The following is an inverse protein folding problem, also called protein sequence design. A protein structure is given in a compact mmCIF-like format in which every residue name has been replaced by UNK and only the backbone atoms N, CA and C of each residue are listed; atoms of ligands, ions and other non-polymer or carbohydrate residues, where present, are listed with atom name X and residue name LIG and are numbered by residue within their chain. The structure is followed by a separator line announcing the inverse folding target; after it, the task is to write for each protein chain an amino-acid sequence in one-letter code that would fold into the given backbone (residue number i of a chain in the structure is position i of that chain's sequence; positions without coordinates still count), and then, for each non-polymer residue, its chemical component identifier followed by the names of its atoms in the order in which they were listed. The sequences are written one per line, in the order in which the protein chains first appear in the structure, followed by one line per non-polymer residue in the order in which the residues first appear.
data_IF_019009523851
#
_entry.id   IF_019009523851
#
_cell.length_a   1.000
_cell.length_b   1.000
_cell.length_c   1.000
_cell.angle_alpha   90.00
_cell.angle_beta   90.00
_cell.angle_gamma   90.00
#
_symmetry.space_group_name_H-M   'P 1'
#
loop_
_entity.id
_entity.type
_entity.pdbx_description
1 polymer ?
#
# COMPACT_ATOMS: atom_id res chain seq x y z
N UNK A 1 -25.81 27.59 6.33
CA UNK A 1 -24.38 27.50 5.46
C UNK A 1 -23.24 27.37 6.81
N UNK A 2 -23.02 25.90 6.92
CA UNK A 2 -22.08 25.64 7.48
C UNK A 2 -21.69 24.10 7.33
N UNK A 3 -20.46 23.64 6.68
CA UNK A 3 -19.80 22.88 6.56
C UNK A 3 -18.99 22.80 5.38
N UNK A 4 -17.89 23.29 5.71
CA UNK A 4 -16.99 23.66 4.34
C UNK A 4 -15.08 23.44 4.88
N UNK A 5 -15.65 22.31 5.96
CA UNK A 5 -14.07 21.99 6.99
C UNK A 5 -13.53 20.19 6.80
N UNK A 6 -14.60 19.56 5.72
CA UNK A 6 -14.32 18.10 6.11
C UNK A 6 -13.68 17.60 4.65
N UNK A 7 -12.63 18.06 3.73
CA UNK A 7 -12.10 17.45 2.72
C UNK A 7 -10.37 17.69 2.29
N UNK A 8 -9.86 17.54 3.81
CA UNK A 8 -8.38 17.45 3.17
C UNK A 8 -8.39 16.59 2.83
N UNK A 9 -7.78 16.45 1.42
CA UNK A 9 -7.55 15.75 0.14
C UNK A 9 -6.78 14.56 0.54
N UNK A 10 -6.85 13.08 0.50
CA UNK A 10 -5.81 11.86 0.66
C UNK A 10 -5.20 12.36 -0.05
N UNK A 11 -3.83 11.78 0.62
CA UNK A 11 -2.61 12.20 -0.79
C UNK A 11 -2.60 11.51 -1.60
N UNK A 12 -2.64 12.26 -3.06
CA UNK A 12 -2.41 11.88 -4.16
C UNK A 12 -1.44 10.97 -4.75
N UNK A 13 -1.24 10.66 -5.84
CA UNK A 13 -0.14 9.54 -6.80
C UNK A 13 0.75 11.18 -6.95
N UNK A 14 0.48 12.01 -7.51
CA UNK A 14 1.20 13.06 -7.90
C UNK A 14 1.77 13.76 -6.76
N UNK A 15 0.97 14.16 -5.53
CA UNK A 15 1.69 14.43 -4.01
C UNK A 15 2.79 13.11 -3.69
N UNK A 16 2.10 12.21 -4.06
CA UNK A 16 3.30 11.18 -3.53
C UNK A 16 4.76 10.85 -4.13
N UNK A 17 4.94 11.22 -5.39
CA UNK A 17 5.93 11.29 -6.75
C UNK A 17 6.51 12.49 -5.94
N UNK A 18 6.11 13.68 -5.89
CA UNK A 18 6.52 15.03 -5.87
C UNK A 18 7.20 14.81 -4.28
N UNK A 19 6.83 14.29 -3.28
CA UNK A 19 7.21 14.24 -1.76
C UNK A 19 8.64 13.31 -2.05
N UNK A 20 8.34 12.20 -2.81
CA UNK A 20 9.42 11.05 -2.88
C UNK A 20 10.90 11.95 -3.63
N UNK A 21 10.36 12.58 -4.80
CA UNK A 21 11.34 12.68 -5.69
C UNK A 21 11.84 14.18 -4.55
N UNK A 22 11.34 14.92 -3.46
CA UNK A 22 12.02 15.98 -2.60
C UNK A 22 12.75 15.12 -1.48
N UNK A 23 12.17 14.03 -0.79
CA UNK A 23 12.81 13.27 -0.02
C UNK A 23 14.45 12.95 -0.75
N UNK A 24 13.88 12.05 -1.52
CA UNK A 24 15.25 11.64 -2.34
C UNK A 24 16.46 12.51 -3.13
N UNK A 25 16.16 13.72 -3.24
CA UNK A 25 16.64 15.00 -3.89
C UNK A 25 17.33 15.46 -2.71
N UNK A 26 17.28 15.61 -1.14
CA UNK A 26 17.96 15.80 -0.30
C UNK A 26 18.77 14.58 0.68
N UNK A 27 18.35 13.53 -0.01
CA UNK A 27 19.18 12.58 0.67
C UNK A 27 20.53 12.07 -0.12
N UNK A 28 20.18 12.88 -1.95
CA UNK A 28 21.52 12.85 -2.70
C UNK A 28 22.17 14.00 -2.27
N UNK A 29 22.11 14.73 -1.12
CA UNK A 29 22.44 16.00 -1.17
C UNK A 29 24.44 15.67 -1.17
N UNK A 30 25.35 16.57 -1.05
CA UNK A 30 26.45 16.02 -1.11
C UNK A 30 26.68 16.67 0.57
N UNK A 31 26.08 16.85 1.27
CA UNK A 31 25.46 17.62 2.97
C UNK A 31 24.28 17.63 2.88
N UNK A 32 23.73 16.58 3.83
CA UNK A 32 22.19 16.35 4.09
C UNK A 32 22.16 17.54 5.30
N UNK A 33 21.07 18.39 4.36
CA UNK A 33 20.26 19.27 5.48
C UNK A 33 19.34 18.55 6.07
N UNK A 34 19.52 18.03 7.35
CA UNK A 34 18.45 17.80 8.70
C UNK A 34 17.21 18.29 8.61
N UNK A 35 17.41 19.53 9.69
CA UNK A 35 16.18 20.12 9.59
C UNK A 35 15.15 20.37 8.10
N UNK A 36 16.06 20.32 7.17
CA UNK A 36 14.98 20.14 5.87
C UNK A 36 14.01 19.09 5.70
N UNK A 37 14.85 17.79 6.02
CA UNK A 37 14.70 16.59 5.58
C UNK A 37 13.67 16.28 6.76
N UNK A 38 13.56 16.97 7.78
CA UNK A 38 12.55 16.67 8.90
C UNK A 38 11.10 17.75 8.59
N UNK A 39 11.20 18.29 8.19
CA UNK A 39 9.96 19.48 7.29
C UNK A 39 9.67 18.92 6.47
N UNK A 40 10.22 17.75 5.89
CA UNK A 40 9.82 17.40 4.21
C UNK A 40 8.51 16.35 4.89
N UNK A 41 9.40 15.73 5.85
CA UNK A 41 8.65 14.29 6.32
C UNK A 41 7.40 14.72 7.24
N UNK A 42 7.82 15.79 8.07
CA UNK A 42 6.55 15.98 8.97
C UNK A 42 5.69 17.06 8.36
N UNK A 43 5.81 17.58 7.14
CA UNK A 43 4.77 18.62 6.40
C UNK A 43 3.84 19.58 7.15
N UNK A 44 2.72 19.27 7.88
CA UNK A 44 1.82 20.34 8.83
C UNK A 44 2.14 19.94 9.77
N UNK A 45 2.62 18.92 10.29
CA UNK A 45 2.77 18.34 11.86
C UNK A 45 4.10 19.30 12.60
N UNK A 46 3.37 19.91 13.68
CA UNK A 46 3.98 20.23 14.46
C UNK A 46 4.76 19.83 15.84
N UNK A 47 5.78 19.86 16.26
CA UNK A 47 6.76 19.15 17.08
C UNK A 47 7.49 20.29 17.76
N UNK A 48 7.78 20.49 19.12
CA UNK A 48 8.50 21.18 19.89
C UNK A 48 10.03 20.88 19.75
N UNK A 49 10.67 21.69 20.13
CA UNK A 49 12.48 21.63 20.03
C UNK A 49 12.96 20.14 20.75
N UNK A 50 12.17 19.52 21.30
CA UNK A 50 12.78 18.11 22.25
C UNK A 50 12.59 17.27 21.15
N UNK A 51 10.90 17.03 20.78
CA UNK A 51 10.65 15.99 19.90
C UNK A 51 11.27 15.72 18.34
N UNK A 52 11.48 17.25 18.13
CA UNK A 52 12.37 17.44 16.61
C UNK A 52 13.69 17.07 17.21
N UNK A 53 14.06 17.04 18.19
CA UNK A 53 15.50 16.41 18.38
C UNK A 53 15.40 14.88 18.63
N UNK A 54 15.04 14.01 18.86
CA UNK A 54 14.47 12.88 18.66
C UNK A 54 14.27 12.21 17.49
N UNK A 55 13.51 12.82 16.91
CA UNK A 55 12.91 12.85 15.54
C UNK A 55 14.49 13.03 14.52
N UNK A 56 14.93 13.33 14.59
CA UNK A 56 16.25 13.75 14.30
C UNK A 56 17.53 12.61 13.95
N UNK A 57 17.19 12.51 15.22
CA UNK A 57 18.28 11.02 15.91
C UNK A 57 17.32 10.12 15.43
N UNK A 58 16.33 9.85 14.79
CA UNK A 58 15.51 8.36 14.19
C UNK A 58 16.33 8.46 12.65
N UNK A 59 16.37 9.36 12.24
CA UNK A 59 17.01 9.91 10.89
C UNK A 59 18.06 9.49 10.69
N UNK A 60 19.45 9.68 12.02
CA UNK A 60 20.70 8.69 11.56
C UNK A 60 20.91 7.36 11.91
N UNK A 61 19.57 7.39 12.66
CA UNK A 61 19.48 4.90 13.29
C UNK A 61 19.21 5.03 11.66
N UNK A 62 17.92 5.39 10.51
CA UNK A 62 17.72 5.06 9.62
C UNK A 62 18.86 5.24 8.40
N UNK A 63 19.22 5.89 8.65
CA UNK A 63 20.78 6.56 7.49
C UNK A 63 21.60 5.68 7.78
N UNK A 64 22.17 5.28 8.84
CA UNK A 64 23.52 3.93 9.34
C UNK A 64 22.51 2.84 9.02
N UNK A 65 21.00 2.40 9.33
CA UNK A 65 20.74 1.14 9.32
C UNK A 65 20.47 1.16 7.47
N UNK A 66 20.05 1.84 6.91
CA UNK A 66 19.68 1.75 5.28
C UNK A 66 21.04 2.15 4.43
N UNK A 67 21.85 2.83 4.83
CA UNK A 67 22.71 3.31 3.59
C UNK A 67 22.90 2.77 2.63
N UNK A 68 23.14 2.49 1.58
CA UNK A 68 23.60 2.09 0.43
C UNK A 68 22.63 1.02 -0.03
N UNK A 69 21.29 0.58 0.56
CA UNK A 69 20.93 -0.60 0.64
C UNK A 69 19.36 0.15 -0.37
N UNK A 70 19.00 -0.98 -1.25
CA UNK A 70 17.83 -0.57 -2.23
C UNK A 70 16.93 -1.36 -1.64
N UNK A 71 15.46 -1.16 -1.67
CA UNK A 71 14.34 -1.25 -2.26
C UNK A 71 14.22 -2.58 -3.04
N UNK A 72 13.21 -3.43 -3.26
CA UNK A 72 13.29 -4.41 -4.85
C UNK A 72 13.04 -3.17 -5.77
N UNK A 73 12.86 -2.77 -5.84
CA UNK A 73 12.47 -1.89 -7.14
C UNK A 73 14.07 -0.78 -7.80
N UNK A 74 14.94 -1.17 -6.83
CA UNK A 74 15.65 0.11 -6.86
C UNK A 74 16.04 0.90 -6.13
N UNK A 75 14.89 1.54 -5.71
CA UNK A 75 15.25 2.96 -4.36
C UNK A 75 15.65 2.75 -3.70
N UNK A 76 16.32 3.92 -2.76
CA UNK A 76 17.08 3.93 -1.56
C UNK A 76 16.29 3.23 -0.57
N UNK A 77 16.36 2.34 0.43
CA UNK A 77 15.83 1.33 1.14
C UNK A 77 15.59 2.33 2.12
N UNK A 78 16.20 3.47 2.79
CA UNK A 78 15.39 4.47 3.91
C UNK A 78 14.37 5.76 3.41
N UNK A 79 14.12 5.47 1.76
CA UNK A 79 12.60 6.18 1.01
C UNK A 79 11.43 6.01 1.69
N UNK A 80 11.57 4.36 1.95
CA UNK A 80 10.16 3.97 2.95
C UNK A 80 9.76 4.32 3.78
N UNK A 81 10.33 4.75 4.62
CA UNK A 81 9.92 4.70 6.33
C UNK A 81 9.90 6.21 6.41
N UNK A 82 10.71 6.92 5.72
CA UNK A 82 10.35 8.42 5.91
C UNK A 82 9.23 8.80 5.11
N UNK A 83 8.92 7.94 3.74
CA UNK A 83 7.31 8.32 2.96
C UNK A 83 6.37 7.84 3.64
N UNK A 84 6.42 6.48 4.75
CA UNK A 84 5.53 6.18 5.67
C UNK A 84 5.55 7.33 6.79
N UNK A 85 6.24 7.94 7.63
CA UNK A 85 5.97 8.84 7.98
C UNK A 85 5.44 10.18 7.74
N UNK A 86 5.31 10.29 6.49
CA UNK A 86 5.31 11.70 5.67
C UNK A 86 3.85 11.48 5.09
N UNK A 87 3.13 10.59 5.09
CA UNK A 87 1.94 10.13 4.49
C UNK A 87 1.36 10.34 6.11
N UNK A 88 2.16 9.65 7.04
CA UNK A 88 0.65 9.51 8.58
C UNK A 88 0.69 10.87 9.10
N UNK A 89 2.13 12.36 8.85
CA UNK A 89 1.98 13.17 8.86
C UNK A 89 0.70 14.57 8.17
N UNK A 90 0.60 13.95 7.22
CA UNK A 90 -0.43 14.58 6.47
C UNK A 90 -1.73 13.69 6.30
N UNK A 91 -2.07 13.07 6.99
CA UNK A 91 -3.12 11.98 7.23
C UNK A 91 -3.72 12.96 8.69
N UNK A 92 -2.98 12.36 9.76
CA UNK A 92 -2.87 12.32 10.86
C UNK A 92 -2.74 13.95 11.37
N UNK A 93 -4.42 14.99 11.94
CA UNK A 93 -4.13 16.09 12.13
C UNK A 93 -2.78 16.70 13.31
N UNK A 94 -2.42 15.72 14.18
CA UNK A 94 -2.08 16.02 15.03
C UNK A 94 -1.42 14.66 15.86
N UNK A 95 -0.38 13.95 14.73
CA UNK A 95 0.28 13.05 15.20
C UNK A 95 1.43 12.86 16.06
N UNK A 96 1.59 12.06 17.19
CA UNK A 96 2.14 12.26 18.80
C UNK A 96 3.57 11.61 17.97
N UNK A 97 4.78 11.87 19.16
CA UNK A 97 6.25 11.35 18.84
C UNK A 97 5.90 9.23 18.43
N UNK A 98 5.11 8.92 19.42
CA UNK A 98 5.35 7.82 18.61
C UNK A 98 4.44 7.15 17.71
N UNK A 99 3.92 8.10 17.02
CA UNK A 99 3.39 7.53 15.81
C UNK A 99 4.05 7.77 14.64
N UNK A 100 4.87 9.20 14.77
CA UNK A 100 5.82 9.70 13.97
C UNK A 100 7.59 8.44 13.84
N UNK A 101 7.75 7.48 15.62
CA UNK A 101 8.86 6.68 15.67
C UNK A 101 8.70 5.56 15.47
N UNK A 102 7.38 4.94 15.44
CA UNK A 102 6.65 4.10 14.61
C UNK A 102 6.57 3.75 12.80
N UNK A 103 6.38 4.98 12.70
CA UNK A 103 6.23 5.12 11.38
C UNK A 103 7.62 5.05 10.57
N UNK A 104 8.82 5.33 10.90
CA UNK A 104 9.97 5.19 11.08
C UNK A 104 10.59 4.33 11.05
N UNK A 105 10.90 3.51 11.83
CA UNK A 105 10.78 2.59 13.03
C UNK A 105 10.34 0.78 12.10
N UNK A 106 9.26 1.63 11.70
CA UNK A 106 8.37 0.40 11.59
C UNK A 106 9.03 -1.11 10.72
N UNK A 107 9.72 -0.73 10.23
CA UNK A 107 10.85 -2.48 9.69
C UNK A 107 12.60 -2.60 10.24
N UNK A 108 12.41 -1.60 11.46
CA UNK A 108 13.70 -1.91 11.99
C UNK A 108 13.89 -3.38 12.42
N UNK A 109 12.77 -4.02 12.76
CA UNK A 109 13.24 -5.57 13.26
C UNK A 109 12.91 -6.53 11.94
N UNK A 110 12.59 -6.10 11.36
CA UNK A 110 12.31 -6.98 10.04
C UNK A 110 13.81 -6.75 9.02
N UNK A 111 13.94 -5.51 8.82
CA UNK A 111 15.33 -5.17 7.87
C UNK A 111 16.29 -4.49 8.60
N UNK A 112 16.55 -4.41 9.09
CA UNK A 112 17.64 -3.42 10.14
C UNK A 112 18.23 -4.45 11.47
N UNK A 113 18.55 -5.88 10.56
CA UNK A 113 18.78 -7.18 11.67
C UNK A 113 20.33 -7.09 11.17
N UNK A 114 20.98 -8.25 12.34
CA UNK A 114 22.40 -8.16 11.90
C UNK A 114 22.72 -8.97 10.80
N UNK A 115 21.95 -9.98 10.07
CA UNK A 115 22.16 -11.03 8.98
C UNK A 115 21.97 -10.21 7.67
N UNK A 116 21.27 -8.93 7.64
CA UNK A 116 21.13 -8.13 6.33
C UNK A 116 22.53 -6.92 6.38
N UNK A 117 22.62 -6.54 7.74
CA UNK A 117 23.33 -5.26 7.85
C UNK A 117 24.84 -5.62 7.87
N UNK A 118 25.26 -6.53 8.43
CA UNK A 118 26.82 -7.11 8.97
C UNK A 118 26.58 -6.74 10.23
N UNK A 119 27.87 -7.49 11.00
CA UNK A 119 27.90 -7.34 12.59
C UNK A 119 28.62 -5.40 13.04
N UNK A 120 29.45 -5.05 11.81
CA UNK A 120 29.84 -3.58 12.41
C UNK A 120 28.93 -2.11 12.38
N UNK A 121 28.13 -2.76 11.12
CA UNK A 121 27.12 -1.26 10.76
C UNK A 121 25.59 -1.90 11.54
N UNK A 122 25.55 -3.18 12.22
CA UNK A 122 24.44 -3.26 13.29
C UNK A 122 24.53 -2.78 13.85
N UNK A 123 26.06 -2.63 14.93
CA UNK A 123 26.41 -2.52 16.38
C UNK A 123 26.47 -0.99 15.84
N UNK A 124 26.84 -0.51 15.15
CA UNK A 124 27.20 1.36 14.75
C UNK A 124 25.11 1.86 14.91
N UNK A 125 24.34 0.61 14.21
CA UNK A 125 23.04 1.53 14.01
C UNK A 125 22.51 1.25 15.07
N UNK A 126 22.66 -0.40 16.25
CA UNK A 126 21.93 -0.16 17.44
C UNK A 126 22.96 1.05 18.34
N UNK A 127 24.16 1.12 18.58
CA UNK A 127 24.51 2.50 19.32
C UNK A 127 23.48 3.15 19.34
N UNK A 128 22.95 4.06 18.18
CA UNK A 128 22.27 5.12 17.45
C UNK A 128 20.80 5.32 18.50
N UNK A 129 20.96 3.95 18.18
CA UNK A 129 19.01 3.38 18.36
C UNK A 129 19.16 3.51 19.91
N UNK A 130 20.15 3.01 20.69
CA UNK A 130 19.93 3.02 22.23
C UNK A 130 19.90 4.44 22.61
N UNK A 131 21.32 5.25 21.97
CA UNK A 131 21.30 6.70 22.12
C UNK A 131 19.89 7.16 22.23
N UNK A 132 18.90 7.06 20.68
CA UNK A 132 17.56 7.27 21.12
C UNK A 132 16.33 7.22 21.47
N UNK A 133 16.78 5.97 22.38
CA UNK A 133 15.79 5.42 23.03
C UNK A 133 16.27 5.45 24.53
N UNK A 134 17.17 5.58 24.57
CA UNK A 134 17.76 6.67 26.29
C UNK A 134 17.09 8.45 26.22
N UNK A 135 16.61 8.70 25.32
CA UNK A 135 16.11 10.36 25.00
C UNK A 135 14.45 10.67 25.50
N UNK A 136 13.80 9.10 25.11
CA UNK A 136 12.28 8.93 25.30
C UNK A 136 12.41 8.73 27.04
N UNK A 137 11.15 9.39 27.70
CA UNK A 137 10.72 8.68 28.86
C UNK A 137 10.18 7.30 28.69
N UNK A 138 10.19 7.02 29.72
CA UNK A 138 9.98 5.14 30.13
C UNK A 138 8.53 5.16 29.05
N UNK A 139 7.54 5.56 29.61
CA UNK A 139 6.57 5.13 28.86
C UNK A 139 6.32 4.95 27.48
N UNK A 140 7.10 6.38 27.03
CA UNK A 140 6.80 6.61 25.67
C UNK A 140 7.79 5.26 24.65
N UNK A 141 8.73 5.12 25.75
CA UNK A 141 9.94 3.80 24.99
C UNK A 141 9.55 2.81 25.62
N UNK A 142 8.73 2.29 26.31
CA UNK A 142 7.67 0.94 26.61
C UNK A 142 6.91 0.73 25.65
N UNK A 143 6.29 1.49 25.19
CA UNK A 143 5.06 1.92 24.19
C UNK A 143 5.49 1.87 22.74
N UNK A 144 6.61 2.21 22.05
CA UNK A 144 7.29 2.23 20.41
C UNK A 144 7.57 0.94 20.74
N UNK A 145 8.43 0.23 21.91
CA UNK A 145 9.17 -1.30 21.67
C UNK A 145 8.00 -2.08 21.49
N UNK A 146 6.80 -2.35 22.08
CA UNK A 146 5.76 -2.85 22.04
C UNK A 146 5.04 -2.62 20.53
N UNK A 147 5.30 -1.44 20.03
CA UNK A 147 4.64 -0.81 18.60
C UNK A 147 5.11 -1.93 17.88
N UNK A 148 6.67 -1.88 17.67
CA UNK A 148 7.85 -2.70 16.70
C UNK A 148 7.47 -3.54 16.53
N UNK A 149 7.38 -4.33 17.74
CA UNK A 149 7.30 -5.46 17.97
C UNK A 149 6.09 -6.32 17.28
N UNK A 150 4.84 -5.86 17.74
CA UNK A 150 3.55 -5.72 17.08
C UNK A 150 3.82 -5.87 15.52
N UNK A 151 4.96 -4.96 15.29
CA UNK A 151 4.50 -4.41 13.54
C UNK A 151 5.71 -5.07 12.84
N UNK A 152 6.04 -6.48 13.51
CA UNK A 152 7.23 -7.01 12.93
C UNK A 152 6.81 -8.41 12.45
N UNK A 153 6.01 -9.22 11.80
CA UNK A 153 6.12 -10.76 11.29
C UNK A 153 6.64 -11.66 11.74
N UNK A 154 7.45 -11.34 12.02
CA UNK A 154 8.80 -12.86 12.80
C UNK A 154 8.73 -13.53 13.85
N UNK A 155 8.04 -13.06 14.43
CA UNK A 155 7.25 -13.69 15.24
C UNK A 155 5.89 -14.62 14.69
N UNK A 156 5.12 -14.01 13.47
CA UNK A 156 4.06 -14.80 13.48
C UNK A 156 3.59 -15.55 12.52
N UNK A 157 4.66 -16.29 11.95
CA UNK A 157 5.59 -17.05 11.20
C UNK A 157 4.75 -16.63 9.71
N UNK A 158 3.39 -16.60 9.78
CA UNK A 158 2.75 -16.66 8.36
C UNK A 158 2.11 -15.21 8.02
N UNK A 159 1.80 -14.97 7.19
CA UNK A 159 1.29 -13.18 6.73
C UNK A 159 -0.09 -13.25 7.38
N UNK A 160 -1.06 -14.08 7.49
CA UNK A 160 -2.43 -14.08 8.04
C UNK A 160 -2.34 -14.04 9.43
N UNK A 161 -1.40 -14.87 10.21
CA UNK A 161 -1.47 -14.64 11.53
C UNK A 161 -0.71 -13.66 12.17
N UNK A 162 0.00 -12.91 10.76
CA UNK A 162 0.52 -11.22 11.89
C UNK A 162 -0.38 -9.77 11.52
N UNK A 163 -1.37 -10.49 10.76
CA UNK A 163 -2.51 -9.36 10.08
C UNK A 163 -3.74 -9.52 11.53
N UNK A 164 -4.22 -10.79 11.83
CA UNK A 164 -4.55 -11.37 12.91
C UNK A 164 -4.09 -10.60 14.44
N UNK A 165 -2.77 -10.79 14.68
CA UNK A 165 -1.89 -9.67 15.78
C UNK A 165 -2.66 -9.01 15.27
N UNK A 166 -2.26 -7.98 14.38
CA UNK A 166 -2.49 -6.38 14.42
C UNK A 166 -3.69 -6.23 14.68
N UNK A 167 -5.24 -7.33 14.05
CA UNK A 167 -6.28 -6.65 14.48
C UNK A 167 -6.41 -6.78 15.87
N UNK A 168 -5.88 -7.85 16.57
CA UNK A 168 -6.18 -7.60 17.81
C UNK A 168 -6.02 -6.94 19.13
N UNK A 169 -4.62 -6.44 18.65
CA UNK A 169 -4.17 -5.13 19.16
C UNK A 169 -4.20 -3.73 18.73
N UNK A 170 -5.04 -3.54 17.82
CA UNK A 170 -5.65 -2.40 16.94
C UNK A 170 -6.09 -1.28 17.92
N UNK A 171 -7.34 -2.04 18.92
CA UNK A 171 -8.24 -1.04 19.75
C UNK A 171 -7.69 -0.82 20.72
N UNK A 172 -6.43 -1.73 21.60
CA UNK A 172 -5.72 -0.95 22.65
C UNK A 172 -4.57 0.14 21.58
N UNK A 173 -4.00 -0.38 20.61
CA UNK A 173 -2.93 0.65 20.03
C UNK A 173 -3.40 0.60 18.57
N UNK A 174 -4.26 1.74 18.42
CA UNK A 174 -4.71 2.72 17.32
C UNK A 174 -3.47 2.95 16.11
N UNK A 175 -2.35 3.25 16.85
CA UNK A 175 -1.16 3.22 16.12
C UNK A 175 -0.42 2.56 15.02
N UNK A 176 -0.96 1.31 15.69
CA UNK A 176 -0.59 -0.01 14.96
C UNK A 176 -1.07 0.09 13.68
N UNK A 177 -2.59 0.19 13.82
CA UNK A 177 -3.50 0.41 12.49
C UNK A 177 -3.12 1.61 11.53
N UNK A 178 -2.49 2.77 12.24
CA UNK A 178 -1.69 3.82 11.27
C UNK A 178 -0.88 3.60 10.30
N UNK A 179 0.38 3.08 11.48
CA UNK A 179 1.38 2.64 10.96
C UNK A 179 1.27 1.91 9.53
N UNK A 180 0.48 0.65 10.04
CA UNK A 180 0.35 -0.09 9.17
C UNK A 180 -0.64 0.06 7.74
N UNK A 181 -1.61 1.06 7.62
CA UNK A 181 -2.32 1.80 6.61
C UNK A 181 -1.51 2.14 6.00
N UNK A 182 -0.67 3.39 6.45
CA UNK A 182 0.63 3.88 6.21
C UNK A 182 1.62 3.43 5.37
N UNK A 183 2.13 2.33 5.45
CA UNK A 183 2.99 1.29 4.59
C UNK A 183 2.64 0.33 3.97
N UNK A 184 1.44 0.39 3.53
CA UNK A 184 0.32 -0.16 2.93
C UNK A 184 0.36 0.75 1.97
N UNK A 185 0.05 1.38 2.15
CA UNK A 185 0.26 2.76 1.33
C UNK A 185 1.08 3.01 0.33
N UNK A 186 2.13 3.18 1.07
CA UNK A 186 3.64 3.20 0.57
C UNK A 186 4.09 2.13 0.27
N UNK A 187 3.47 1.14 0.06
CA UNK A 187 4.17 -0.07 -0.56
C UNK A 187 3.58 -0.08 -2.10
N UNK A 188 1.78 0.45 -1.97
CA UNK A 188 1.21 0.17 -3.70
C UNK A 188 1.99 1.32 -4.21
N UNK A 189 2.05 2.37 -3.54
CA UNK A 189 2.38 3.83 -4.36
C UNK A 189 4.54 3.67 -4.63
N UNK A 190 4.29 2.59 -4.22
CA UNK A 190 6.34 2.52 -4.48
C UNK A 190 6.38 2.05 -6.05
N UNK A 191 5.60 0.98 -6.61
CA UNK A 191 5.56 0.23 -7.79
C UNK A 191 5.27 1.82 -9.33
N UNK A 192 4.64 2.42 -8.82
CA UNK A 192 4.63 4.13 -9.86
C UNK A 192 5.59 4.05 -10.21
N UNK A 193 7.15 4.83 -9.06
CA UNK A 193 7.89 5.27 -8.97
C UNK A 193 8.58 5.04 -10.25
N UNK A 194 8.55 4.16 -10.93
CA UNK A 194 8.73 3.29 -12.34
C UNK A 194 7.89 3.64 -13.36
N UNK A 195 7.01 4.23 -12.99
CA UNK A 195 6.05 4.72 -14.08
C UNK A 195 5.09 5.45 -13.95
N UNK A 196 5.66 6.77 -14.18
CA UNK A 196 5.08 8.13 -14.03
C UNK A 196 4.17 8.82 -15.54
N UNK A 197 3.52 7.90 -15.75
CA UNK A 197 3.01 7.72 -17.49
C UNK A 197 1.76 8.35 -17.02
N UNK A 198 0.90 8.25 -16.35
CA UNK A 198 -0.95 7.86 -16.41
C UNK A 198 -1.65 8.60 -15.58
N UNK A 199 -1.16 9.70 -14.56
CA UNK A 199 -1.39 10.78 -13.86
C UNK A 199 -2.31 11.17 -14.65
N UNK A 200 -2.41 11.69 -15.77
CA UNK A 200 -3.09 12.65 -16.69
C UNK A 200 -4.30 11.63 -17.10
N UNK A 201 -4.52 10.26 -16.87
CA UNK A 201 -5.19 9.65 -18.03
C UNK A 201 -6.72 9.79 -17.08
N UNK A 202 -7.47 9.92 -17.69
CA UNK A 202 -8.93 9.37 -17.26
C UNK A 202 -9.75 8.11 -17.41
N UNK A 203 -9.45 7.25 -16.70
CA UNK A 203 -9.90 6.09 -16.92
C UNK A 203 -11.61 5.58 -17.11
N UNK A 204 -12.25 6.55 -15.88
CA UNK A 204 -13.36 6.60 -16.47
C UNK A 204 -14.03 7.08 -17.39
N UNK A 205 -13.35 8.04 -18.10
CA UNK A 205 -13.83 8.36 -19.20
C UNK A 205 -13.32 7.73 -20.53
N UNK A 206 -11.95 7.08 -20.30
CA UNK A 206 -11.72 6.19 -21.44
C UNK A 206 -13.18 4.83 -21.36
N UNK A 207 -13.45 4.17 -20.32
CA UNK A 207 -14.52 3.62 -20.35
C UNK A 207 -15.58 3.57 -21.28
N UNK A 208 -16.31 5.28 -20.30
CA UNK A 208 -17.62 5.75 -21.34
C UNK A 208 -17.46 5.61 -22.68
N UNK A 209 -16.03 6.15 -23.56
CA UNK A 209 -15.93 6.30 -24.47
C UNK A 209 -15.99 4.95 -25.31
N UNK A 210 -15.05 3.90 -24.90
CA UNK A 210 -15.42 2.63 -25.34
C UNK A 210 -16.90 2.06 -25.25
N UNK A 211 -17.03 2.17 -24.12
CA UNK A 211 -18.65 2.09 -24.22
C UNK A 211 -19.71 2.51 -24.86
N UNK A 212 -19.77 3.67 -25.34
CA UNK A 212 -20.67 4.46 -25.51
C UNK A 212 -20.37 5.10 -26.45
N UNK A 213 -19.63 5.49 -27.57
CA UNK A 213 -19.17 6.31 -28.28
C UNK A 213 -18.64 5.60 -29.62
N UNK A 214 -19.50 5.69 -30.60
CA UNK A 214 -19.43 4.69 -31.43
C UNK A 214 -18.17 4.69 -32.88
N UNK A 215 -17.52 6.06 -32.66
CA UNK A 215 -16.35 5.97 -33.25
C UNK A 215 -14.72 6.55 -32.59
N UNK A 216 -15.01 5.67 -31.40
CA UNK A 216 -14.22 5.95 -30.82
C UNK A 216 -12.89 5.12 -31.07
N UNK A 217 -11.72 5.14 -30.98
CA UNK A 217 -10.47 4.98 -32.38
C UNK A 217 -9.59 3.98 -30.92
N UNK A 218 -10.31 4.59 -29.74
CA UNK A 218 -9.32 3.71 -29.19
C UNK A 218 -8.13 4.58 -28.36
N UNK A 219 -7.74 4.26 -26.84
CA UNK A 219 -6.92 4.90 -26.06
C UNK A 219 -5.79 5.22 -26.65
N UNK A 220 -5.32 6.46 -26.59
CA UNK A 220 -4.01 7.04 -27.12
C UNK A 220 -3.22 7.47 -25.68
N UNK A 221 -2.31 6.58 -25.44
CA UNK A 221 -1.67 6.90 -24.09
C UNK A 221 -0.09 8.06 -24.06
N UNK A 222 -0.11 8.42 -25.58
CA UNK A 222 0.97 9.05 -26.18
C UNK A 222 2.12 7.98 -27.05
N UNK A 223 3.72 8.67 -26.98
CA UNK A 223 4.66 7.87 -27.07
C UNK A 223 5.34 6.90 -25.99
N UNK A 224 5.36 7.57 -24.84
CA UNK A 224 6.20 7.08 -23.67
C UNK A 224 5.11 6.48 -22.53
N UNK A 225 4.43 5.12 -22.96
CA UNK A 225 3.40 4.68 -21.84
C UNK A 225 4.08 3.23 -21.73
N UNK A 226 4.08 2.47 -20.87
CA UNK A 226 5.46 1.40 -20.64
C UNK A 226 4.42 0.27 -20.16
N UNK A 227 4.09 -0.52 -20.21
CA UNK A 227 3.92 -2.39 -19.64
C UNK A 227 5.01 -2.62 -18.61
N UNK A 228 4.34 -2.50 -17.36
CA UNK A 228 5.55 -3.43 -16.36
C UNK A 228 6.16 -4.17 -16.50
N UNK A 229 7.28 -4.46 -16.34
CA UNK A 229 8.07 -5.50 -16.45
C UNK A 229 7.41 -6.53 -15.83
N UNK A 230 7.63 -7.90 -15.57
CA UNK A 230 6.89 -9.08 -15.04
C UNK A 230 7.24 -9.24 -13.69
N UNK A 231 8.35 -8.35 -13.38
CA UNK A 231 8.78 -8.45 -11.66
C UNK A 231 8.05 -7.08 -11.07
N UNK A 232 7.75 -6.04 -11.66
CA UNK A 232 6.61 -5.13 -11.37
C UNK A 232 5.38 -5.35 -11.18
N UNK A 233 4.99 -6.07 -12.27
CA UNK A 233 3.67 -6.25 -12.38
C UNK A 233 3.95 -7.20 -11.43
N UNK A 234 3.99 -8.32 -10.36
CA UNK A 234 4.03 -9.45 -9.87
C UNK A 234 4.16 -8.91 -8.70
N UNK A 235 4.78 -7.66 -8.55
CA UNK A 235 4.61 -7.03 -7.09
C UNK A 235 3.62 -6.16 -6.58
N UNK A 236 2.73 -5.61 -7.88
CA UNK A 236 1.54 -4.84 -8.18
C UNK A 236 0.53 -5.87 -7.90
N UNK A 237 0.20 -6.79 -8.68
CA UNK A 237 -0.63 -7.78 -8.47
C UNK A 237 -0.78 -8.19 -6.86
N UNK A 238 0.57 -8.21 -6.17
CA UNK A 238 0.65 -9.11 -4.58
C UNK A 238 0.87 -7.64 -4.26
N UNK A 239 0.78 -6.23 -4.13
CA UNK A 239 -0.08 -5.69 -3.00
C UNK A 239 -1.75 -5.61 -2.93
N UNK A 240 -2.33 -5.34 -4.50
CA UNK A 240 -3.29 -5.50 -4.74
C UNK A 240 -4.35 -6.25 -3.85
N UNK A 241 -3.77 -7.74 -3.70
CA UNK A 241 -4.04 -8.59 -3.11
C UNK A 241 -4.08 -8.40 -1.83
N UNK A 242 -2.91 -8.38 -1.23
CA UNK A 242 -2.75 -7.58 0.29
C UNK A 242 -3.90 -6.89 0.85
N UNK A 243 -3.97 -5.79 -0.11
CA UNK A 243 -4.75 -4.37 0.49
C UNK A 243 -6.19 -4.84 0.08
N UNK A 244 -6.80 -6.12 -0.54
CA UNK A 244 -7.88 -6.28 -0.69
C UNK A 244 -8.36 -7.22 0.69
N UNK A 245 -7.40 -8.27 1.08
CA UNK A 245 -7.40 -8.84 2.11
C UNK A 245 -7.37 -8.21 3.64
N UNK A 246 -6.54 -6.93 3.34
CA UNK A 246 -6.68 -6.09 5.02
C UNK A 246 -7.73 -5.50 4.81
N UNK A 247 -8.40 -4.85 3.79
CA UNK A 247 -9.44 -3.76 4.11
C UNK A 247 -11.15 -4.57 4.34
N UNK A 248 -10.81 -5.64 3.82
CA UNK A 248 -11.74 -6.67 4.08
C UNK A 248 -11.96 -7.11 5.78
N UNK A 249 -10.99 -7.59 6.22
CA UNK A 249 -10.44 -8.12 7.46
C UNK A 249 -11.30 -6.37 8.57
N UNK A 250 -10.27 -5.45 8.20
CA UNK A 250 -10.27 -4.00 9.02
C UNK A 250 -11.81 -4.27 9.31
N UNK A 251 -12.82 -3.79 8.25
CA UNK A 251 -14.45 -4.12 8.00
C UNK A 251 -14.72 -4.68 8.76
N UNK A 252 -14.53 -5.98 8.78
CA UNK A 252 -15.63 -6.99 9.10
C UNK A 252 -15.02 -7.15 10.69
N UNK A 253 -13.91 -6.87 11.20
CA UNK A 253 -13.67 -6.45 12.27
C UNK A 253 -14.46 -5.19 13.31
N UNK A 254 -14.69 -4.13 12.58
CA UNK A 254 -15.31 -2.64 12.71
C UNK A 254 -13.78 -1.50 13.14
N UNK A 255 -13.02 -1.98 12.56
CA UNK A 255 -11.34 -1.60 12.72
C UNK A 255 -11.70 -0.49 11.76
N UNK A 256 -11.88 -0.43 10.34
CA UNK A 256 -11.95 0.71 9.58
C UNK A 256 -12.74 1.87 9.78
N UNK A 257 -13.18 2.42 10.86
CA UNK A 257 -13.53 3.17 11.50
C UNK A 257 -13.45 3.36 13.16
N UNK A 258 -11.94 2.72 13.77
CA UNK A 258 -11.79 3.08 14.87
C UNK A 258 -11.52 5.04 15.01
N UNK A 259 -10.97 5.45 14.00
CA UNK A 259 -10.58 6.69 14.64
C UNK A 259 -10.98 7.64 13.11
N UNK A 260 -10.46 9.10 13.05
CA UNK A 260 -10.83 9.26 12.40
C UNK A 260 -10.13 9.48 10.88
N UNK A 261 -8.37 9.38 11.92
CA UNK A 261 -7.28 8.71 10.66
C UNK A 261 -7.55 6.87 10.32
N UNK A 262 -8.12 6.81 10.51
CA UNK A 262 -8.12 5.23 10.48
C UNK A 262 -8.87 4.92 9.48
N UNK A 263 -9.80 5.94 9.42
CA UNK A 263 -11.21 5.80 8.30
C UNK A 263 -10.62 6.45 7.03
N UNK A 264 -10.31 7.82 7.45
CA UNK A 264 -9.02 8.48 6.23
C UNK A 264 -8.12 7.71 5.47
N UNK A 265 -6.83 6.28 6.13
CA UNK A 265 -6.17 5.80 5.73
C UNK A 265 -6.79 4.32 5.15
N UNK A 266 -7.90 4.51 5.41
CA UNK A 266 -8.49 3.03 4.93
C UNK A 266 -8.89 3.54 3.59
N UNK A 267 -9.82 4.70 3.25
CA UNK A 267 -10.17 5.03 1.96
C UNK A 267 -9.36 5.42 1.57
N UNK A 268 -7.56 5.73 2.06
CA UNK A 268 -6.80 6.36 1.04
C UNK A 268 -6.04 4.99 0.77
N UNK A 269 -6.02 3.68 0.98
CA UNK A 269 -5.34 2.76 0.88
C UNK A 269 -6.80 1.94 -0.47
N UNK A 270 -7.86 1.77 0.13
CA UNK A 270 -8.91 1.92 -1.52
C UNK A 270 -8.55 2.67 -2.53
N UNK A 271 -8.48 4.31 -2.76
CA UNK A 271 -8.26 5.11 -3.55
C UNK A 271 -6.85 4.44 -4.38
N UNK A 272 -6.02 4.36 -3.78
CA UNK A 272 -4.57 3.76 -4.04
C UNK A 272 -4.31 2.34 -4.89
N UNK A 273 -5.08 1.55 -4.20
CA UNK A 273 -5.47 0.10 -5.05
C UNK A 273 -6.31 0.48 -6.31
N UNK A 274 -7.19 1.29 -6.47
CA UNK A 274 -8.41 1.91 -7.47
C UNK A 274 -7.37 2.43 -8.27
N UNK A 275 -6.32 3.47 -7.83
CA UNK A 275 -5.02 4.23 -8.90
C UNK A 275 -4.45 3.54 -9.33
N UNK A 276 -3.66 2.77 -9.25
CA UNK A 276 -2.71 1.47 -9.89
C UNK A 276 -3.32 0.47 -10.54
N UNK A 277 -4.96 0.30 -10.38
CA UNK A 277 -5.64 -1.35 -11.32
C UNK A 277 -5.66 -0.23 -12.11
N UNK A 278 -6.34 0.86 -12.14
CA UNK A 278 -6.67 1.81 -13.18
C UNK A 278 -5.63 1.71 -14.14
N UNK A 279 -4.21 2.65 -13.82
CA UNK A 279 -3.16 2.34 -14.69
C UNK A 279 -2.74 1.12 -15.59
N UNK A 280 -2.52 0.14 -14.67
CA UNK A 280 -2.06 -0.91 -15.25
C UNK A 280 -3.36 -1.75 -16.26
N UNK A 281 -5.07 -1.20 -15.93
CA UNK A 281 -5.43 -1.62 -16.95
C UNK A 281 -5.55 -0.83 -18.62
N UNK A 282 -4.98 0.46 -18.03
CA UNK A 282 -5.22 1.55 -19.25
C UNK A 282 -4.01 1.06 -20.16
N UNK A 283 -2.75 0.74 -19.40
CA UNK A 283 -1.75 0.17 -20.31
C UNK A 283 -1.93 -1.31 -20.69
N UNK A 284 -2.65 -2.66 -20.31
CA UNK A 284 -3.31 -3.02 -20.94
C UNK A 284 -4.27 -3.35 -22.33
N UNK A 285 -5.24 -2.17 -22.24
CA UNK A 285 -5.86 -2.25 -23.45
C UNK A 285 -4.85 -1.07 -24.50
N UNK A 286 -3.96 -0.49 -23.93
CA UNK A 286 -3.04 0.17 -25.16
C UNK A 286 -1.87 -0.83 -25.97
N UNK A 287 -1.90 -1.62 -24.89
CA UNK A 287 -0.39 -2.38 -25.48
C UNK A 287 -0.97 -3.86 -25.77
N UNK A 288 -1.91 -4.35 -25.22
CA UNK A 288 -2.15 -5.69 -25.65
C UNK A 288 -3.47 -5.72 -26.26
N UNK A 289 -4.12 -5.10 -26.16
CA UNK A 289 -5.61 -5.12 -26.47
C UNK A 289 -6.10 -3.78 -27.34
N UNK A 290 -5.08 -2.96 -28.23
CA UNK A 290 -5.93 -2.16 -28.78
C UNK A 290 -7.29 -1.80 -29.75
N UNK A 291 -7.69 -3.23 -29.57
CA UNK A 291 -8.82 -3.33 -30.57
C UNK A 291 -9.91 -2.81 -29.36
N UNK A 292 -10.43 -1.58 -29.66
CA UNK A 292 -11.84 -1.56 -28.51
C UNK A 292 -12.82 -1.86 -28.39
N UNK A 293 -13.32 -3.11 -29.92
CA UNK A 293 -13.95 -4.21 -29.45
C UNK A 293 -13.86 -5.07 -28.20
N UNK A 294 -13.03 -5.63 -28.04
CA UNK A 294 -11.81 -6.63 -27.75
C UNK A 294 -11.84 -6.23 -25.85
N UNK A 295 -11.91 -4.60 -25.81
CA UNK A 295 -11.53 -3.78 -24.51
C UNK A 295 -12.98 -3.82 -23.72
N UNK A 296 -14.26 -3.32 -25.10
CA UNK A 296 -15.79 -3.59 -24.62
C UNK A 296 -16.04 -4.54 -24.41
N UNK A 297 -15.60 -6.38 -25.09
CA UNK A 297 -16.06 -7.39 -24.36
C UNK A 297 -15.30 -7.77 -22.94
N UNK A 298 -13.67 -7.38 -22.73
CA UNK A 298 -13.41 -7.44 -21.10
C UNK A 298 -14.30 -6.62 -20.64
N UNK A 299 -14.27 -5.62 -20.33
CA UNK A 299 -15.70 -4.86 -19.60
C UNK A 299 -16.96 -4.84 -19.37
N UNK A 300 -17.63 -5.53 -20.84
CA UNK A 300 -18.83 -6.34 -20.52
C UNK A 300 -18.51 -7.62 -19.87
N UNK A 301 -17.45 -8.24 -19.65
CA UNK A 301 -17.38 -9.64 -19.04
C UNK A 301 -17.04 -9.30 -17.55
N UNK A 302 -16.19 -8.50 -17.08
CA UNK A 302 -16.24 -8.11 -15.55
C UNK A 302 -17.70 -7.18 -14.73
N UNK A 303 -18.38 -6.86 -15.89
CA UNK A 303 -19.23 -6.10 -14.99
C UNK A 303 -20.74 -7.06 -14.66
N UNK A 304 -20.85 -8.36 -15.92
CA UNK A 304 -21.14 -9.37 -15.67
C UNK A 304 -20.60 -10.46 -14.56
N UNK A 305 -19.81 -10.67 -14.22
CA UNK A 305 -18.96 -11.14 -13.21
C UNK A 305 -19.37 -10.15 -12.09
N UNK A 306 -19.36 -9.06 -11.81
CA UNK A 306 -19.62 -8.09 -10.54
C UNK A 306 -20.80 -8.38 -10.20
N UNK A 307 -22.05 -7.78 -11.01
CA UNK A 307 -23.57 -8.49 -11.01
C UNK A 307 -24.07 -9.30 -10.44
N UNK A 308 -23.45 -10.25 -11.06
CA UNK A 308 -23.04 -12.08 -10.49
C UNK A 308 -23.11 -12.12 -9.23
N UNK A 309 -22.10 -10.99 -8.57
CA UNK A 309 -22.32 -11.24 -7.02
C UNK A 309 -20.51 -11.93 -6.78
N UNK A 310 -19.92 -11.82 -8.58
CA UNK A 310 -18.42 -12.43 -7.95
C UNK A 310 -17.41 -11.54 -7.21
N UNK A 311 -17.86 -10.61 -6.69
CA UNK A 311 -17.24 -9.55 -6.25
C UNK A 311 -17.36 -9.48 -4.68
N UNK A 312 -18.39 -10.08 -4.28
CA UNK A 312 -18.90 -10.62 -2.67
C UNK A 312 -18.55 -11.50 -1.78
N UNK A 313 -17.82 -12.83 -2.80
CA UNK A 313 -17.55 -14.09 -1.85
C UNK A 313 -16.07 -14.48 -2.51
N UNK A 314 -15.84 -15.07 -1.79
CA UNK A 314 -14.45 -15.78 -2.52
C UNK A 314 -15.15 -17.18 -3.24
N UNK A 315 -15.33 -17.76 -4.26
CA UNK A 315 -15.97 -18.79 -4.55
C UNK A 315 -14.73 -19.78 -5.15
N UNK A 316 -14.95 -20.70 -5.65
CA UNK A 316 -13.98 -22.29 -6.13
C UNK A 316 -13.90 -22.11 -7.22
N UNK A 317 -13.36 -22.85 -8.12
CA UNK A 317 -12.81 -23.25 -9.64
C UNK A 317 -14.27 -23.48 -10.34
N UNK A 318 -15.06 -24.35 -9.50
CA UNK A 318 -15.82 -24.51 -9.73
C UNK A 318 -17.37 -23.98 -9.97
N UNK A 319 -17.45 -22.74 -9.53
CA UNK A 319 -18.23 -22.21 -10.03
C UNK A 319 -18.48 -21.45 -11.05
N UNK A 320 -17.26 -21.62 -11.71
CA UNK A 320 -17.40 -21.53 -13.17
C UNK A 320 -17.49 -19.86 -13.42
N UNK A 321 -17.26 -19.21 -12.45
CA UNK A 321 -16.99 -17.30 -12.41
C UNK A 321 -15.71 -16.78 -13.68
N UNK A 322 -15.42 -15.95 -14.12
CA UNK A 322 -14.05 -15.63 -15.01
C UNK A 322 -13.12 -15.87 -13.92
N UNK A 323 -13.00 -15.15 -12.69
CA UNK A 323 -11.77 -15.17 -11.73
C UNK A 323 -12.49 -16.26 -10.80
N UNK A 324 -12.83 -16.86 -10.31
CA UNK A 324 -13.22 -18.01 -9.46
C UNK A 324 -12.22 -18.97 -9.15
N UNK A 325 -11.85 -18.91 -7.82
CA UNK A 325 -10.69 -19.89 -7.41
C UNK A 325 -9.70 -18.78 -7.00
N UNK A 326 -9.33 -17.05 -8.01
CA UNK A 326 -7.95 -16.80 -7.84
C UNK A 326 -7.86 -15.96 -6.52
N UNK A 327 -8.81 -16.41 -5.61
CA UNK A 327 -8.01 -15.40 -4.45
C UNK A 327 -7.76 -16.94 -3.34
N UNK A 328 -8.09 -17.58 -3.41
CA UNK A 328 -8.25 -18.72 -3.12
C UNK A 328 -6.49 -19.63 -3.48
N UNK A 329 -6.37 -19.10 -4.77
CA UNK A 329 -4.96 -20.05 -5.40
C UNK A 329 -3.75 -18.98 -4.78
N UNK A 330 -4.26 -17.52 -4.96
CA UNK A 330 -3.06 -16.94 -4.20
C UNK A 330 -3.06 -16.51 -2.78
N UNK A 331 -3.96 -17.33 -2.20
CA UNK A 331 -3.24 -17.45 -0.70
C UNK A 331 -2.71 -18.36 -0.42
N UNK A 332 -3.06 -19.57 -0.87
CA UNK A 332 -2.49 -21.31 -0.88
C UNK A 332 -0.81 -21.16 -1.60
N UNK A 333 -0.84 -20.02 -2.66
CA UNK A 333 0.22 -19.84 -2.95
C UNK A 333 0.87 -19.11 -2.31
N UNK A 334 0.90 -17.89 -1.58
CA UNK A 334 1.52 -17.51 -0.42
C UNK A 334 1.90 -18.23 0.61
N UNK A 335 1.03 -19.52 1.19
CA UNK A 335 1.63 -20.17 2.09
C UNK A 335 2.44 -21.03 1.56
N UNK A 336 2.62 -21.51 0.81
CA UNK A 336 3.71 -22.61 0.36
C UNK A 336 5.02 -22.05 -0.46
N UNK A 337 4.76 -20.53 -0.58
CA UNK A 337 5.91 -19.73 -1.32
C UNK A 337 6.07 -19.76 -2.50
N UNK A 338 5.22 -20.22 -3.20
CA UNK A 338 4.62 -20.45 -4.88
C UNK A 338 3.65 -18.99 -5.11
N UNK A 339 3.63 -17.78 -4.52
CA UNK A 339 3.00 -16.51 -4.85
C UNK A 339 3.29 -16.10 -6.20
N UNK A 340 4.48 -16.21 -5.86
CA UNK A 340 5.63 -15.43 -7.34
C UNK A 340 5.33 -15.37 -8.40
N UNK A 341 5.38 -17.21 -8.68
CA UNK A 341 5.21 -17.89 -9.89
C UNK A 341 3.56 -17.89 -10.09
N UNK A 342 2.69 -18.02 -9.11
CA UNK A 342 1.32 -17.67 -9.87
C UNK A 342 1.01 -16.29 -10.47
N UNK A 343 1.43 -15.69 -9.56
CA UNK A 343 0.95 -13.99 -9.76
C UNK A 343 1.89 -13.89 -11.24
N UNK A 344 3.04 -14.42 -11.69
CA UNK A 344 4.05 -14.19 -12.97
C UNK A 344 3.07 -15.10 -14.36
N UNK A 345 2.15 -16.05 -13.88
CA UNK A 345 1.35 -16.61 -14.53
C UNK A 345 0.28 -16.10 -15.24
N UNK A 346 -0.13 -15.59 -13.62
CA UNK A 346 -1.67 -14.50 -14.21
C UNK A 346 -1.15 -13.63 -15.00
N UNK A 347 0.22 -12.73 -14.68
CA UNK A 347 0.53 -11.82 -15.51
C UNK A 347 1.11 -11.46 -16.82
N UNK A 348 1.30 -12.99 -17.53
CA UNK A 348 1.72 -13.25 -18.83
C UNK A 348 -0.07 -13.47 -19.24
N UNK A 349 -0.82 -14.19 -18.80
CA UNK A 349 -1.91 -14.16 -19.58
C UNK A 349 -3.07 -12.79 -19.06
N UNK A 350 -2.54 -12.38 -20.81
CA UNK A 350 -3.06 -10.70 -20.45
C UNK A 350 -4.43 -10.51 -20.27
N UNK A 351 -5.32 -11.13 -20.75
CA UNK A 351 -6.81 -11.19 -20.56
C UNK A 351 -7.61 -11.65 -19.15
N UNK A 352 -6.91 -12.95 -18.94
CA UNK A 352 -7.26 -13.10 -17.17
C UNK A 352 -6.69 -11.60 -16.43
N UNK A 353 -5.81 -11.32 -16.55
CA UNK A 353 -4.72 -9.94 -15.82
C UNK A 353 -5.58 -8.99 -15.96
N UNK A 354 -6.44 -8.84 -17.30
CA UNK A 354 -7.17 -7.67 -17.52
C UNK A 354 -8.59 -7.56 -16.48
N UNK A 355 -8.98 -8.59 -16.82
CA UNK A 355 -10.16 -8.71 -16.06
C UNK A 355 -10.24 -8.98 -14.35
N UNK A 356 -8.59 -9.03 -14.24
CA UNK A 356 -8.57 -9.31 -12.44
C UNK A 356 -8.42 -7.69 -11.95
N UNK A 357 -7.32 -7.17 -12.80
CA UNK A 357 -7.13 -5.95 -12.43
C UNK A 357 -8.55 -4.70 -12.82
N UNK A 358 -9.53 -4.97 -13.57
CA UNK A 358 -10.86 -4.18 -13.56
C UNK A 358 -11.23 -4.57 -12.57
N UNK A 359 -11.71 -6.18 -12.16
CA UNK A 359 -12.13 -6.66 -10.68
C UNK A 359 -11.75 -5.91 -9.16
N UNK A 360 -10.61 -5.66 -9.61
CA UNK A 360 -9.62 -4.55 -8.48
C UNK A 360 -10.22 -3.25 -8.41
N UNK A 361 -10.96 -2.60 -9.11
CA UNK A 361 -11.22 -1.12 -9.50
C UNK A 361 -12.87 -1.36 -8.97
N UNK A 362 -13.60 -2.65 -8.94
CA UNK A 362 -14.98 -2.54 -8.42
C UNK A 362 -14.51 -2.70 -6.96
N UNK A 363 -13.96 -3.47 -6.42
CA UNK A 363 -13.62 -4.48 -4.93
C UNK A 363 -13.29 -3.06 -4.28
N UNK A 364 -11.96 -2.18 -4.95
CA UNK A 364 -11.99 -1.19 -3.72
C UNK A 364 -12.52 -0.02 -3.56
N UNK A 365 -13.65 0.12 -5.57
CA UNK A 365 -14.78 1.08 -5.27
C UNK A 365 -15.98 0.38 -4.46
N UNK A 366 -15.79 -0.57 -4.23
CA UNK A 366 -17.33 -0.91 -2.69
C UNK A 366 -16.48 -0.90 -1.60
N UNK A 367 -15.29 -1.02 -1.27
CA UNK A 367 -14.66 -0.35 -0.05
C UNK A 367 -15.49 0.83 0.01
N UNK A 368 -15.06 2.01 -0.61
CA UNK A 368 -15.59 3.12 -0.35
C UNK A 368 -17.00 3.45 -0.61
N UNK A 369 -17.96 2.97 -1.32
CA UNK A 369 -19.22 3.08 -1.69
C UNK A 369 -20.15 2.82 -1.05
N UNK A 370 -19.81 1.83 -0.25
CA UNK A 370 -20.50 0.67 0.59
C UNK A 370 -19.89 0.48 1.92
N UNK A 371 -20.35 1.10 3.30
CA UNK A 371 -19.72 1.24 4.83
C UNK A 371 -19.96 -0.06 5.04
N UNK A 372 -20.40 -1.08 4.19
CA UNK A 372 -21.06 -2.46 5.15
C UNK A 372 -20.16 -3.42 4.07
N UNK A 373 -19.63 -3.04 3.04
CA UNK A 373 -18.77 -3.72 2.08
C UNK A 373 -17.95 -4.81 2.96
N UNK A 374 -17.67 -6.09 2.66
CA UNK A 374 -16.98 -7.25 2.64
C UNK A 374 -16.54 -8.22 1.99
N UNK A 375 -15.92 -8.91 1.53
CA UNK A 375 -15.79 -10.53 0.80
C UNK A 375 -16.07 -11.52 1.72
N UNK A 376 -17.24 -11.94 1.55
CA UNK A 376 -17.18 -13.40 2.37
C UNK A 376 -16.48 -14.85 2.13
N UNK A 377 -16.00 -15.40 3.46
CA UNK A 377 -15.10 -16.49 3.13
C UNK A 377 -13.40 -15.47 3.66
N UNK A 378 -13.24 -14.35 3.46
CA UNK A 378 -12.50 -13.79 4.06
C UNK A 378 -12.50 -13.82 6.10
N UNK A 379 -11.63 -14.45 6.43
CA UNK A 379 -11.87 -13.81 7.96
C UNK A 379 -10.73 -14.11 8.73
N UNK A 380 -10.24 -14.19 9.96
CA UNK A 380 -9.08 -14.57 11.04
C UNK A 380 -8.66 -15.72 10.67
N UNK A 381 -9.46 -16.74 10.30
CA UNK A 381 -8.97 -18.03 9.95
C UNK A 381 -8.39 -18.42 8.85
N UNK A 382 -8.33 -16.72 7.77
CA UNK A 382 -7.87 -17.08 6.21
C UNK A 382 -8.94 -16.86 5.23
N UNK A 383 -8.33 -17.75 4.19
CA UNK A 383 -9.11 -17.19 3.10
C UNK A 383 -10.21 -19.02 2.40
N UNK A 384 -11.16 -18.88 2.71
CA UNK A 384 -11.87 -20.41 2.32
C UNK A 384 -13.34 -20.04 1.25
N UNK A 385 -13.43 -21.11 0.20
CA UNK A 385 -13.85 -20.35 -0.45
C UNK A 385 -15.31 -21.15 0.20
N UNK A 386 -16.48 -20.04 -0.26
CA UNK A 386 -18.00 -20.11 0.77
C UNK A 386 -18.75 -20.75 -0.71
N UNK A 387 -19.61 -21.40 -0.49
CA UNK A 387 -20.44 -21.91 -1.63
C UNK A 387 -21.79 -20.92 -1.47
N UNK A 388 -21.91 -20.40 -2.95
CA UNK A 388 -23.51 -19.75 -2.74
C UNK A 388 -24.43 -20.27 -2.53
#
# INVERSE_FOLDING_TARGET
MENNGSTRELLTIEEFLTLSAKINYQLSASALNKPVLLALVLGPADFDQRDQGVLLGAFEVLREGYADGRRRLGTPGILHPLRTAAILCRTMPKPTLIDVLGALAHDKEEDLIEEELGTERFHSMETRWEKLMAGLDEDTRTRLSQLLHLLSNRTAGTYQKYLVQVLDEARAHPELLHVKLCDRMDNTFDVHLQHPGVTNFNFYRAVFDILFMPRFQGINMGRFHFMPEAREGVMLLSQLFKDTIFLALLRKHGLDRLDSTTEKLFVGLAVSGIREAQWLALELFTACFPEVKKQRELLLSVMEYCVGGGVEAVRTTEAGGILDGMFVASFQAAMTGQQKKMLRSLFENRDQLAKMVLTFIVLFGSFINDPTYTIDGIDREGIRAVDG
#
